data_IF_217541628444
#
_entry.id   IF_217541628444
#
_cell.length_a   1.000
_cell.length_b   1.000
_cell.length_c   1.000
_cell.angle_alpha   90.00
_cell.angle_beta   90.00
_cell.angle_gamma   90.00
#
_symmetry.space_group_name_H-M   'P 1'
#
loop_
_entity.id
_entity.type
_entity.pdbx_description
1 polymer ?
#
# COMPACT_ATOMS: atom_id res chain seq x y z
N UNK A 1 -19.36 -41.11 -6.08
CA UNK A 1 -19.89 -39.75 -5.63
C UNK A 1 -19.40 -39.03 -4.21
N UNK A 2 -18.97 -39.91 -3.30
CA UNK A 2 -18.17 -39.62 -1.93
C UNK A 2 -16.67 -39.02 -2.05
N UNK A 3 -16.14 -39.51 -3.15
CA UNK A 3 -14.25 -38.84 -3.37
C UNK A 3 -14.20 -37.47 -3.79
N UNK A 4 -15.59 -37.26 -4.77
CA UNK A 4 -15.23 -35.56 -5.53
C UNK A 4 -16.04 -34.78 -4.06
N UNK A 5 -16.87 -35.28 -3.19
CA UNK A 5 -17.14 -34.03 -1.77
C UNK A 5 -16.01 -34.05 -0.75
N UNK A 6 -15.40 -34.79 -0.84
CA UNK A 6 -13.84 -34.61 0.02
C UNK A 6 -12.78 -33.62 -0.89
N UNK A 7 -13.13 -33.54 -2.09
CA UNK A 7 -11.75 -32.73 -2.52
C UNK A 7 -12.65 -31.36 -2.89
N UNK A 8 -13.62 -31.41 -3.31
CA UNK A 8 -14.52 -30.14 -2.65
C UNK A 8 -14.68 -29.80 -1.10
N UNK A 9 -14.65 -30.73 -0.61
CA UNK A 9 -14.37 -29.56 1.26
C UNK A 9 -13.23 -29.74 2.01
N UNK A 10 -11.82 -29.02 0.59
CA UNK A 10 -10.92 -28.41 1.01
C UNK A 10 -11.12 -26.95 1.43
N UNK A 11 -12.54 -27.00 0.67
CA UNK A 11 -13.09 -25.67 0.44
C UNK A 11 -12.25 -24.09 0.78
N UNK A 12 -10.64 -23.74 0.80
CA UNK A 12 -10.96 -22.45 0.52
C UNK A 12 -10.44 -21.69 1.90
N UNK A 13 -9.34 -22.38 2.50
CA UNK A 13 -8.50 -21.73 3.41
C UNK A 13 -8.06 -20.42 3.23
N UNK A 14 -7.92 -20.53 2.00
CA UNK A 14 -7.31 -19.17 1.41
C UNK A 14 -8.45 -17.87 1.06
N UNK A 15 -9.53 -18.44 1.38
CA UNK A 15 -10.50 -17.43 1.02
C UNK A 15 -11.06 -17.00 2.14
N UNK A 16 -10.89 -17.37 3.19
CA UNK A 16 -11.24 -17.32 5.00
C UNK A 16 -10.10 -16.07 5.06
N UNK A 17 -8.63 -16.78 4.85
CA UNK A 17 -7.60 -15.81 4.93
C UNK A 17 -7.29 -14.84 4.98
N UNK A 18 -7.90 -14.72 3.55
CA UNK A 18 -8.10 -12.98 2.23
C UNK A 18 -9.00 -12.27 3.07
N UNK A 19 -10.01 -12.75 3.36
CA UNK A 19 -11.23 -12.32 4.13
C UNK A 19 -10.33 -11.66 5.65
N UNK A 20 -10.05 -12.08 6.23
CA UNK A 20 -9.36 -12.38 7.54
C UNK A 20 -8.27 -11.09 7.20
N UNK A 21 -7.43 -11.33 6.40
CA UNK A 21 -6.83 -9.88 6.60
C UNK A 21 -6.87 -8.79 5.74
N UNK A 22 -7.81 -8.91 4.90
CA UNK A 22 -8.70 -7.42 4.28
C UNK A 22 -9.51 -6.68 5.83
N UNK A 23 -10.10 -7.44 5.75
CA UNK A 23 -11.29 -7.19 7.13
C UNK A 23 -10.32 -6.84 8.69
N UNK A 24 -9.43 -7.79 8.97
CA UNK A 24 -9.17 -7.84 9.91
C UNK A 24 -7.71 -6.57 10.47
N UNK A 25 -7.40 -6.41 8.97
CA UNK A 25 -5.97 -5.43 9.49
C UNK A 25 -6.04 -4.32 7.64
N UNK A 26 -5.84 -4.36 6.43
CA UNK A 26 -5.63 -4.21 5.30
C UNK A 26 -7.19 -2.50 5.14
N UNK A 27 -8.13 -2.78 5.57
CA UNK A 27 -9.26 -2.12 5.64
C UNK A 27 -9.09 -0.65 7.13
N UNK A 28 -8.18 -1.51 7.74
CA UNK A 28 -8.11 -0.87 8.74
C UNK A 28 -6.79 0.59 8.80
N UNK A 29 -5.90 -0.34 7.98
CA UNK A 29 -4.33 0.47 7.99
C UNK A 29 -4.12 1.39 6.72
N UNK A 30 -4.13 0.46 5.49
CA UNK A 30 -4.48 1.32 4.03
C UNK A 30 -5.05 2.70 3.89
N UNK A 31 -6.25 2.78 4.48
CA UNK A 31 -6.71 4.52 4.18
C UNK A 31 -6.11 5.21 4.98
N UNK A 32 -5.20 4.82 6.27
CA UNK A 32 -4.38 6.02 6.93
C UNK A 32 -3.28 5.79 6.71
N UNK A 33 -3.18 5.00 5.94
CA UNK A 33 -1.25 4.72 5.49
C UNK A 33 -1.00 6.02 4.75
N UNK A 34 -1.43 6.40 4.05
CA UNK A 34 -1.27 7.81 3.44
C UNK A 34 -1.21 8.61 4.23
N UNK A 35 -1.90 8.93 5.54
CA UNK A 35 -1.34 10.10 6.51
C UNK A 35 -0.26 9.70 7.23
N UNK A 36 0.05 8.62 7.31
CA UNK A 36 1.35 8.57 7.87
C UNK A 36 3.01 8.54 6.92
N UNK A 37 2.09 8.33 5.99
CA UNK A 37 3.47 9.02 4.80
C UNK A 37 3.79 10.33 4.75
N UNK A 38 2.02 11.33 4.41
CA UNK A 38 2.03 12.62 4.53
C UNK A 38 3.12 13.10 5.21
N UNK A 39 2.45 12.71 6.86
CA UNK A 39 3.44 13.25 8.31
C UNK A 39 4.86 13.05 8.07
N UNK A 40 5.10 12.04 7.51
CA UNK A 40 6.58 11.66 7.65
C UNK A 40 7.10 12.61 6.33
N UNK A 41 6.70 12.22 5.31
CA UNK A 41 7.07 13.55 3.90
C UNK A 41 7.34 15.18 4.24
N UNK A 42 6.12 15.17 5.50
CA UNK A 42 6.54 16.93 5.90
C UNK A 42 7.49 17.21 6.89
N UNK A 43 8.03 16.06 7.29
CA UNK A 43 9.52 16.51 8.31
C UNK A 43 10.83 15.83 7.20
N UNK A 44 10.62 15.12 6.48
CA UNK A 44 11.29 14.58 5.33
C UNK A 44 11.24 14.60 3.66
N UNK A 45 10.79 16.39 3.33
CA UNK A 45 10.76 16.20 1.87
C UNK A 45 11.02 15.96 0.89
N UNK A 46 12.64 15.42 0.93
CA UNK A 46 13.08 14.51 -0.45
C UNK A 46 12.63 13.42 -0.52
N UNK A 47 12.26 12.74 0.60
CA UNK A 47 12.09 11.24 0.47
C UNK A 47 10.97 10.29 0.13
N UNK A 48 9.63 11.28 0.27
CA UNK A 48 8.61 10.73 -0.63
C UNK A 48 8.28 12.04 -1.09
N UNK A 49 8.95 12.06 -2.12
CA UNK A 49 8.49 13.02 -2.90
C UNK A 49 7.07 13.04 -3.92
N UNK A 50 6.69 12.05 -4.36
CA UNK A 50 5.54 11.91 -5.35
C UNK A 50 4.78 11.29 -4.43
N UNK A 51 3.49 11.79 -4.29
CA UNK A 51 2.35 11.19 -4.00
C UNK A 51 1.21 9.91 -4.28
N UNK A 52 1.49 9.68 -5.53
CA UNK A 52 0.65 8.78 -5.94
C UNK A 52 1.89 7.89 -6.27
N UNK A 53 2.90 7.82 -5.51
CA UNK A 53 4.02 6.58 -4.90
C UNK A 53 3.85 5.99 -3.51
N UNK A 54 2.79 6.53 -2.79
CA UNK A 54 2.27 6.40 -1.64
C UNK A 54 0.98 5.23 -1.39
N UNK A 55 1.90 3.77 -1.62
CA UNK A 55 1.59 3.12 -1.12
C UNK A 55 2.01 2.27 -0.25
N UNK A 56 1.30 1.26 0.36
CA UNK A 56 1.88 0.03 1.49
C UNK A 56 2.44 -1.29 -0.06
N UNK A 57 3.49 -1.74 -0.29
CA UNK A 57 3.90 -3.09 -1.04
C UNK A 57 3.59 -4.33 -0.52
N UNK A 58 3.25 -4.88 -0.57
CA UNK A 58 2.33 -6.19 -0.12
C UNK A 58 3.09 -7.28 -1.02
N UNK A 59 4.34 -7.71 -0.11
CA UNK A 59 4.98 -9.19 -0.67
C UNK A 59 4.04 -10.39 -0.83
N UNK A 60 4.04 -11.14 -1.56
CA UNK A 60 3.42 -12.50 -1.68
C UNK A 60 4.27 -13.44 -2.44
N UNK A 61 5.04 -13.66 -2.01
CA UNK A 61 6.17 -15.08 -2.34
C UNK A 61 5.05 -16.67 -2.13
N UNK A 62 5.19 -17.12 -3.45
CA UNK A 62 4.36 -18.11 -4.15
C UNK A 62 5.05 -19.71 -3.49
N UNK A 63 5.81 -19.07 -2.94
CA UNK A 63 6.72 -20.73 -1.83
C UNK A 63 6.51 -20.31 -0.74
N UNK A 64 5.13 -19.18 0.00
CA UNK A 64 5.27 -18.72 1.64
C UNK A 64 6.49 -18.72 2.15
N UNK A 65 7.53 -18.58 1.43
CA UNK A 65 9.20 -18.31 2.48
C UNK A 65 8.62 -16.82 2.52
N UNK A 66 8.67 -16.40 4.01
CA UNK A 66 8.53 -15.26 4.44
C UNK A 66 9.46 -15.09 5.39
N UNK A 67 10.19 -14.05 5.30
CA UNK A 67 11.44 -14.01 6.64
C UNK A 67 11.15 -12.72 7.54
N UNK A 68 11.65 -12.27 8.38
CA UNK A 68 11.32 -11.43 9.52
C UNK A 68 12.31 -10.78 9.15
N UNK A 69 13.15 -10.25 8.91
CA UNK A 69 14.27 -9.75 8.06
C UNK A 69 14.60 -9.38 6.63
N UNK A 70 13.95 -8.18 6.58
CA UNK A 70 14.27 -8.14 4.51
C UNK A 70 15.36 -8.02 4.14
N UNK A 71 16.22 -7.11 5.37
CA UNK A 71 18.10 -6.54 4.96
C UNK A 71 18.89 -8.32 5.06
N UNK A 72 18.18 -9.49 5.65
CA UNK A 72 19.13 -10.66 5.53
C UNK A 72 18.34 -11.10 4.20
N UNK A 73 17.17 -11.08 4.04
CA UNK A 73 16.52 -11.55 2.24
C UNK A 73 17.41 -11.11 1.26
N UNK A 74 17.51 -9.42 1.47
CA UNK A 74 18.21 -9.11 0.24
C UNK A 74 19.01 -7.55 0.86
N UNK A 75 20.54 -8.20 0.39
CA UNK A 75 21.46 -6.85 1.28
C UNK A 75 21.08 -5.17 0.49
N UNK A 76 20.31 -5.63 -0.52
CA UNK A 76 20.19 -4.09 -1.14
C UNK A 76 19.14 -3.61 -0.60
N UNK A 77 18.11 -4.01 0.29
CA UNK A 77 17.06 -3.99 1.16
C UNK A 77 17.56 -3.23 2.56
N UNK A 78 17.49 -1.94 3.12
CA UNK A 78 17.05 -1.40 4.17
C UNK A 78 16.41 -0.12 5.40
N UNK A 79 16.71 -1.26 6.11
CA UNK A 79 15.49 -0.33 6.97
C UNK A 79 15.82 0.98 7.24
N UNK A 80 14.73 1.77 6.96
CA UNK A 80 15.28 3.39 7.35
C UNK A 80 14.31 4.04 8.95
N UNK A 81 12.99 3.83 8.68
CA UNK A 81 11.75 4.09 10.20
C UNK A 81 10.86 3.41 9.70
N UNK A 82 10.28 3.94 11.07
CA UNK A 82 9.34 3.06 11.16
C UNK A 82 8.04 4.53 10.50
N UNK A 83 6.68 4.33 10.17
CA UNK A 83 5.81 5.68 9.52
C UNK A 83 4.70 5.43 11.21
N UNK A 84 4.38 6.54 11.17
CA UNK A 84 3.78 7.22 12.71
C UNK A 84 2.53 5.55 12.88
N UNK A 85 2.58 5.34 14.10
CA UNK A 85 2.04 4.32 14.39
C UNK A 85 0.15 4.60 14.27
N UNK A 86 -0.62 3.55 13.31
CA UNK A 86 -2.11 3.68 14.17
C UNK A 86 -2.50 3.30 14.89
N UNK A 87 -2.96 3.53 16.20
CA UNK A 87 -3.42 3.44 17.56
C UNK A 87 -5.07 3.32 17.67
N UNK A 88 -5.69 1.83 17.47
CA UNK A 88 -6.95 1.86 17.82
C UNK A 88 -7.43 0.87 19.11
N UNK A 89 -8.53 0.97 19.63
CA UNK A 89 -9.22 0.14 20.45
C UNK A 89 -10.02 -0.94 19.21
N UNK A 90 -9.56 -2.50 19.82
CA UNK A 90 -10.43 -3.23 18.64
C UNK A 90 -10.23 -4.77 19.36
N UNK A 91 -11.75 -5.60 19.68
CA UNK A 91 -11.87 -6.89 20.27
C UNK A 91 -11.15 -6.98 21.61
N UNK A 92 -11.19 -5.90 22.58
CA UNK A 92 -10.94 -5.59 23.45
C UNK A 92 -9.50 -5.58 24.31
N UNK A 93 -8.94 -4.98 23.21
CA UNK A 93 -7.59 -4.71 23.21
C UNK A 93 -7.50 -3.16 23.12
N UNK A 94 -7.18 -2.30 24.22
CA UNK A 94 -6.97 -0.92 24.03
C UNK A 94 -5.94 -0.60 23.66
N UNK A 95 -5.19 0.55 22.84
CA UNK A 95 -4.24 0.70 22.10
C UNK A 95 -3.52 -0.17 21.69
N UNK A 96 -4.19 -0.82 20.11
CA UNK A 96 -3.59 -2.01 19.83
C UNK A 96 -2.71 -1.05 18.68
N UNK A 97 -1.74 -1.25 18.23
CA UNK A 97 -0.72 -0.42 17.76
C UNK A 97 -0.16 -1.08 15.92
N UNK A 98 -0.71 -0.79 14.99
CA UNK A 98 -0.26 -0.88 13.43
C UNK A 98 0.84 -0.28 13.34
N UNK A 99 1.83 -1.00 12.91
CA UNK A 99 3.09 -0.15 12.61
C UNK A 99 3.97 -0.63 10.84
N UNK A 100 4.11 0.16 10.52
CA UNK A 100 4.64 0.07 8.91
C UNK A 100 6.19 0.31 8.80
N UNK A 101 7.09 -0.58 8.58
CA UNK A 101 8.23 -0.01 7.90
C UNK A 101 8.63 0.80 6.70
N UNK A 102 9.15 1.92 6.55
CA UNK A 102 10.07 1.94 5.60
C UNK A 102 11.09 1.73 5.36
N UNK A 103 11.51 1.39 4.20
CA UNK A 103 12.35 0.96 3.65
C UNK A 103 13.26 1.76 2.82
N UNK A 104 14.77 1.74 2.65
CA UNK A 104 15.17 2.46 1.44
C UNK A 104 16.11 0.98 0.88
N UNK A 105 15.55 1.03 -0.91
CA UNK A 105 16.72 -0.13 -1.57
C UNK A 105 17.20 0.44 -2.54
N UNK A 106 18.31 0.20 -2.90
CA UNK A 106 19.44 0.12 -3.85
C UNK A 106 19.30 0.07 -4.77
N UNK A 107 19.20 0.63 -6.16
CA UNK A 107 19.34 0.53 -7.50
C UNK A 107 21.10 -0.09 -7.94
N UNK A 108 20.80 -0.49 -9.04
CA UNK A 108 21.81 -0.20 -10.09
C UNK A 108 22.59 0.49 -9.97
N UNK A 109 22.47 1.29 -10.16
CA UNK A 109 23.28 2.72 -10.13
C UNK A 109 23.16 3.63 -9.16
N UNK A 110 23.26 2.95 -7.87
CA UNK A 110 23.55 3.19 -6.22
C UNK A 110 22.25 4.22 -6.18
N UNK A 111 21.49 4.25 -6.90
CA UNK A 111 19.95 5.63 -6.72
C UNK A 111 19.46 4.79 -5.79
N UNK A 112 18.98 5.65 -4.27
CA UNK A 112 17.75 4.77 -3.12
C UNK A 112 16.51 5.36 -3.86
N UNK A 113 15.25 4.40 -3.38
CA UNK A 113 14.34 4.53 -3.95
C UNK A 113 13.70 3.65 -2.57
N UNK A 114 12.66 4.46 -1.99
CA UNK A 114 12.15 4.92 -0.68
C UNK A 114 10.52 3.95 -0.46
N UNK A 115 10.13 2.86 0.19
CA UNK A 115 8.59 2.23 0.15
C UNK A 115 9.09 1.80 1.17
N UNK A 116 7.06 1.82 2.09
CA UNK A 116 6.90 0.49 3.02
C UNK A 116 6.48 -0.64 2.21
N UNK A 117 7.18 -1.73 2.61
CA UNK A 117 7.00 -2.57 2.10
C UNK A 117 6.63 -3.95 3.46
N UNK A 118 5.79 -4.80 3.58
CA UNK A 118 5.41 -5.88 4.34
C UNK A 118 5.49 -7.38 3.60
N UNK A 119 5.56 -8.31 4.24
CA UNK A 119 4.95 -9.50 3.74
C UNK A 119 3.90 -10.06 3.78
N UNK A 120 2.73 -10.44 3.45
CA UNK A 120 1.37 -10.91 3.42
C UNK A 120 1.66 -11.73 4.56
N UNK A 121 1.38 -11.60 6.30
CA UNK A 121 1.39 -12.17 7.16
C UNK A 121 0.42 -13.31 7.11
N UNK A 122 -0.45 -13.75 6.35
CA UNK A 122 -0.86 -14.85 6.54
C UNK A 122 -0.84 -16.30 5.59
N UNK A 123 0.59 -16.13 4.77
CA UNK A 123 1.54 -16.68 3.72
C UNK A 123 2.06 -17.23 4.96
N UNK A 124 2.50 -16.74 5.74
CA UNK A 124 3.17 -17.74 7.53
C UNK A 124 2.11 -19.23 7.70
N UNK A 125 0.86 -18.21 8.16
CA UNK A 125 -0.34 -19.67 8.55
C UNK A 125 -0.55 -20.82 6.99
N UNK A 126 -0.74 -20.04 6.05
CA UNK A 126 -0.37 -21.41 4.63
C UNK A 126 0.86 -22.28 5.04
N UNK A 127 2.19 -21.83 5.44
CA UNK A 127 3.22 -22.31 5.33
C UNK A 127 2.99 -23.12 6.60
N UNK A 128 3.25 -22.52 8.02
CA UNK A 128 3.40 -23.04 9.13
C UNK A 128 1.73 -24.71 9.20
N UNK A 129 0.59 -24.46 8.37
CA UNK A 129 -0.25 -25.53 7.91
C UNK A 129 0.71 -26.61 7.16
N UNK A 130 1.27 -26.24 6.11
CA UNK A 130 1.69 -27.37 5.16
C UNK A 130 3.09 -27.93 6.38
N UNK A 131 3.31 -27.63 7.56
CA UNK A 131 4.37 -28.15 8.31
C UNK A 131 4.14 -29.20 9.04
N UNK A 132 2.33 -29.06 9.26
CA UNK A 132 2.11 -29.40 10.57
C UNK A 132 1.60 -30.92 9.94
N UNK A 133 2.20 -31.81 10.54
CA UNK A 133 1.63 -33.38 10.50
C UNK A 133 0.12 -33.67 10.39
N UNK A 134 -0.60 -32.98 11.00
CA UNK A 134 -2.33 -33.41 11.57
C UNK A 134 -3.01 -32.44 10.66
N UNK A 135 -2.58 -31.52 9.69
CA UNK A 135 -3.03 -30.85 8.70
C UNK A 135 -3.44 -31.30 7.50
N UNK A 136 -3.22 -32.12 7.18
CA UNK A 136 -3.38 -32.91 5.91
C UNK A 136 -3.14 -32.07 4.70
N UNK A 137 -2.40 -30.74 4.80
CA UNK A 137 -2.16 -30.00 3.97
C UNK A 137 -0.47 -29.90 3.34
N UNK A 138 -0.47 -30.66 2.13
CA UNK A 138 0.64 -30.82 1.36
C UNK A 138 1.67 -29.16 0.54
N UNK A 139 2.75 -29.47 0.05
CA UNK A 139 3.54 -28.34 -0.23
C UNK A 139 2.49 -28.03 -1.55
N UNK A 140 2.29 -29.01 -2.58
CA UNK A 140 1.35 -28.71 -3.89
C UNK A 140 -0.37 -27.94 -3.01
N UNK A 141 -0.76 -28.46 -1.94
CA UNK A 141 -2.40 -27.88 -1.64
C UNK A 141 -1.88 -26.20 -0.70
N UNK A 142 -0.62 -26.18 -0.53
CA UNK A 142 0.23 -24.89 0.15
C UNK A 142 0.04 -23.61 -1.17
N UNK A 143 0.86 -24.47 -2.47
CA UNK A 143 1.06 -23.84 -3.50
C UNK A 143 -0.63 -23.27 -4.08
N UNK A 144 -1.32 -23.40 -4.36
CA UNK A 144 -2.83 -23.85 -4.58
C UNK A 144 -3.33 -22.97 -3.67
N UNK A 145 -3.36 -22.92 -2.26
CA UNK A 145 -3.99 -22.02 -1.74
C UNK A 145 -3.65 -20.61 -1.45
N UNK A 146 -2.28 -20.29 -2.05
CA UNK A 146 -1.75 -19.41 -1.88
C UNK A 146 -1.87 -18.49 -3.13
N UNK A 147 -1.99 -19.37 -4.43
CA UNK A 147 -3.03 -18.31 -5.43
C UNK A 147 -3.92 -18.28 -5.47
N UNK A 148 -4.44 -18.79 -4.73
CA UNK A 148 -5.96 -18.85 -4.28
C UNK A 148 -6.03 -17.17 -3.15
N UNK A 149 -5.50 -17.54 -2.00
CA UNK A 149 -5.18 -16.21 -1.35
C UNK A 149 -5.31 -15.11 -2.07
N UNK A 150 -4.29 -15.11 -3.33
CA UNK A 150 -3.56 -13.59 -4.09
C UNK A 150 -4.99 -13.83 -4.75
N UNK A 151 -5.44 -14.59 -5.42
CA UNK A 151 -6.81 -14.19 -6.31
C UNK A 151 -7.68 -13.39 -5.84
N UNK A 152 -8.20 -13.71 -4.40
CA UNK A 152 -9.30 -13.50 -3.51
C UNK A 152 -9.11 -12.33 -3.17
N UNK A 153 -7.69 -12.24 -2.55
CA UNK A 153 -7.50 -10.87 -2.04
C UNK A 153 -7.29 -9.80 -2.54
N UNK A 154 -7.07 -10.00 -4.40
CA UNK A 154 -6.94 -8.86 -5.28
C UNK A 154 -8.82 -8.58 -5.73
N UNK A 155 -9.74 -9.40 -5.61
CA UNK A 155 -10.84 -9.30 -6.00
C UNK A 155 -11.64 -8.60 -4.82
N UNK A 156 -10.89 -8.94 -3.55
CA UNK A 156 -11.66 -7.96 -2.24
C UNK A 156 -10.87 -6.75 -2.26
N UNK A 157 -10.15 -6.31 -2.44
CA UNK A 157 -9.46 -4.77 -2.95
C UNK A 157 -9.65 -4.41 -4.09
N UNK A 158 -9.92 -4.58 -4.87
CA UNK A 158 -10.77 -3.61 -6.48
C UNK A 158 -11.81 -3.81 -5.94
N UNK A 159 -12.69 -4.06 -5.52
CA UNK A 159 -13.96 -3.96 -5.10
C UNK A 159 -14.12 -2.63 -3.55
N UNK A 160 -12.68 -2.50 -2.99
CA UNK A 160 -12.63 -1.48 -2.10
C UNK A 160 -12.37 -0.34 -2.13
N UNK A 161 -13.19 0.51 -3.01
CA UNK A 161 -13.35 2.15 -3.07
C UNK A 161 -12.15 3.05 -1.79
N UNK A 162 -12.15 2.16 -0.45
CA UNK A 162 -11.24 2.95 0.73
C UNK A 162 -9.62 2.64 0.38
N UNK A 163 -9.33 1.45 0.33
CA UNK A 163 -8.46 0.92 -0.34
C UNK A 163 -7.78 1.36 -1.47
N UNK A 164 -8.54 1.82 -2.54
CA UNK A 164 -8.28 2.08 -3.97
C UNK A 164 -6.62 2.78 -3.63
N UNK A 165 -5.81 2.74 -4.32
CA UNK A 165 -4.82 3.73 -4.88
C UNK A 165 -3.83 3.62 -3.59
N UNK A 166 -3.60 2.59 -2.62
CA UNK A 166 -3.38 2.64 -1.40
C UNK A 166 -1.92 1.83 -0.85
N UNK A 167 -1.94 0.71 -2.18
CA UNK A 167 -1.74 -0.82 -1.96
C UNK A 167 -0.87 -1.45 -3.53
N UNK A 168 -0.07 -2.20 -3.03
CA UNK A 168 0.72 -2.43 -4.75
C UNK A 168 0.93 -4.19 -4.46
N UNK A 169 0.34 -5.17 -4.70
CA UNK A 169 0.32 -6.39 -4.49
C UNK A 169 1.63 -6.51 -5.10
N UNK A 170 2.79 -7.35 -4.42
CA UNK A 170 4.10 -8.27 -5.35
C UNK A 170 3.99 -9.21 -4.93
N UNK A 171 3.66 -10.18 -6.30
CA UNK A 171 3.57 -11.94 -6.33
C UNK A 171 4.71 -11.86 -7.03
N UNK A 172 5.66 -13.14 -6.37
CA UNK A 172 6.92 -13.74 -6.95
C UNK A 172 6.70 -15.11 -6.79
N UNK A 173 7.31 -15.85 -7.90
CA UNK A 173 8.16 -17.33 -7.73
C UNK A 173 9.39 -17.41 -7.71
N UNK A 174 10.10 -17.40 -6.39
CA UNK A 174 11.75 -17.28 -6.51
C UNK A 174 12.15 -18.97 -7.59
N UNK A 175 12.79 -18.36 -8.25
CA UNK A 175 13.36 -19.57 -9.33
C UNK A 175 14.60 -20.23 -8.60
N UNK A 176 15.01 -21.48 -9.44
CA UNK A 176 15.21 -22.41 -8.28
C UNK A 176 17.37 -21.99 -8.45
N UNK A 177 17.10 -20.68 -9.04
CA UNK A 177 19.17 -20.47 -9.13
C UNK A 177 18.60 -18.95 -8.22
N UNK A 178 19.35 -18.67 -7.55
CA UNK A 178 19.65 -17.73 -6.59
C UNK A 178 19.79 -16.75 -7.42
N UNK A 179 19.04 -15.92 -8.11
CA UNK A 179 19.83 -14.85 -8.07
C UNK A 179 19.64 -13.69 -7.31
N UNK A 180 21.18 -12.81 -7.23
CA UNK A 180 21.46 -12.36 -6.16
C UNK A 180 20.51 -11.11 -6.53
N UNK A 181 20.04 -10.81 -5.42
CA UNK A 181 19.37 -9.40 -5.34
C UNK A 181 17.76 -9.23 -5.71
N UNK A 182 17.51 -10.70 -5.80
CA UNK A 182 16.15 -10.71 -6.74
C UNK A 182 15.03 -9.70 -6.48
N UNK A 183 14.94 -9.42 -5.01
CA UNK A 183 13.67 -9.27 -3.89
C UNK A 183 13.85 -7.71 -4.27
N UNK A 184 15.09 -7.21 -4.26
CA UNK A 184 15.23 -5.60 -4.73
C UNK A 184 14.43 -5.68 -5.55
N UNK A 185 14.91 -5.94 -6.67
CA UNK A 185 14.76 -5.77 -8.41
C UNK A 185 13.18 -5.83 -8.35
N UNK A 186 12.77 -6.75 -8.01
CA UNK A 186 11.03 -7.16 -8.16
C UNK A 186 10.67 -5.40 -7.21
N UNK A 187 10.78 -5.53 -6.30
CA UNK A 187 10.42 -4.26 -5.69
C UNK A 187 10.82 -3.35 -6.43
N UNK A 188 11.85 -2.85 -7.01
CA UNK A 188 12.58 -1.66 -7.72
C UNK A 188 11.47 -1.94 -9.14
N UNK A 189 11.39 -2.56 -9.50
CA UNK A 189 10.34 -2.67 -11.29
C UNK A 189 9.19 -2.31 -10.89
N UNK A 190 8.02 -2.83 -9.52
CA UNK A 190 6.74 -2.50 -8.93
C UNK A 190 7.13 -0.59 -9.24
N UNK A 191 8.10 -0.02 -7.74
CA UNK A 191 8.36 1.57 -8.08
C UNK A 191 8.24 2.30 -8.94
N UNK A 192 9.55 1.56 -9.85
CA UNK A 192 9.50 2.47 -11.54
C UNK A 192 9.00 2.76 -12.35
N UNK A 193 7.58 1.77 -12.18
CA UNK A 193 6.34 1.59 -12.96
C UNK A 193 5.47 2.66 -12.61
N UNK A 194 5.06 2.69 -10.97
CA UNK A 194 4.55 3.56 -10.49
C UNK A 194 5.02 5.04 -10.63
N UNK A 195 6.11 5.30 -10.20
CA UNK A 195 6.87 6.77 -10.72
C UNK A 195 6.79 7.40 -11.87
N UNK A 196 6.95 6.16 -13.09
CA UNK A 196 7.00 6.10 -14.25
C UNK A 196 5.56 6.91 -14.45
N UNK A 197 4.14 6.52 -14.55
CA UNK A 197 2.92 6.92 -14.02
C UNK A 197 3.24 8.15 -13.37
N UNK A 198 3.15 8.68 -12.52
CA UNK A 198 3.57 9.76 -11.39
C UNK A 198 4.20 10.98 -12.83
N UNK A 199 5.48 10.74 -13.13
CA UNK A 199 5.94 11.95 -13.92
C UNK A 199 5.22 12.48 -15.24
N UNK A 200 4.40 11.48 -15.39
CA UNK A 200 3.08 11.23 -16.58
C UNK A 200 2.08 12.76 -16.11
N UNK A 201 1.75 12.16 -14.93
CA UNK A 201 0.57 13.33 -14.24
C UNK A 201 1.21 14.78 -14.14
N UNK A 202 2.70 14.89 -13.53
CA UNK A 202 3.28 16.32 -13.31
C UNK A 202 3.08 17.00 -14.57
N UNK A 203 3.94 16.08 -15.71
CA UNK A 203 3.83 16.88 -17.11
C UNK A 203 2.70 16.94 -18.07
N UNK A 204 1.64 16.97 -17.40
CA UNK A 204 0.63 17.07 -17.50
C UNK A 204 -0.14 18.28 -17.25
N UNK A 205 0.41 19.03 -15.91
CA UNK A 205 -0.08 20.01 -15.64
C UNK A 205 1.16 21.12 -15.82
N UNK A 206 0.55 21.91 -16.82
CA UNK A 206 1.53 23.46 -16.95
C UNK A 206 1.48 24.44 -16.20
N UNK A 207 2.84 24.22 -15.34
CA UNK A 207 3.44 25.10 -13.90
C UNK A 207 2.92 26.45 -14.06
N UNK A 208 1.98 26.69 -13.57
CA UNK A 208 1.21 28.23 -13.44
C UNK A 208 2.38 28.82 -13.00
N UNK A 209 3.16 29.58 -13.32
CA UNK A 209 4.64 30.16 -12.83
C UNK A 209 4.09 31.22 -11.62
N UNK A 210 4.81 30.69 -10.70
CA UNK A 210 4.95 31.29 -8.85
C UNK A 210 4.74 32.97 -9.67
N UNK A 211 3.43 33.19 -9.50
CA UNK A 211 3.31 34.96 -9.29
C UNK A 211 3.66 35.23 -8.08
N UNK A 212 4.91 35.36 -7.32
CA UNK A 212 4.81 36.63 -6.22
C UNK A 212 4.14 37.90 -6.98
N UNK A 213 3.35 36.96 -5.47
CA UNK A 213 2.05 38.79 -5.62
C UNK A 213 2.85 39.74 -4.59
N UNK A 214 3.31 40.77 -4.92
CA UNK A 214 3.37 42.00 -4.78
C UNK A 214 2.42 42.69 -4.41
N UNK A 215 2.72 42.96 -3.25
CA UNK A 215 1.38 43.67 -2.64
C UNK A 215 0.82 44.74 -2.69
N UNK A 216 0.99 45.30 -4.18
CA UNK A 216 0.36 46.54 -4.39
C UNK A 216 0.00 46.78 -5.83
N UNK A 217 -1.00 46.31 -6.43
CA UNK A 217 -1.70 47.17 -7.41
C UNK A 217 -3.08 45.91 -8.00
N UNK A 218 -4.08 46.36 -6.83
CA UNK A 218 -5.12 45.38 -7.20
C UNK A 218 -6.78 46.81 -7.26
N UNK A 219 -6.75 47.31 -8.65
CA UNK A 219 -7.45 48.34 -9.10
C UNK A 219 -8.48 47.36 -9.19
N UNK A 220 -9.31 47.27 -8.50
CA UNK A 220 -10.43 46.12 -8.87
C UNK A 220 -11.23 47.41 -9.90
N UNK A 221 -11.55 47.49 -11.24
CA UNK A 221 -12.48 48.10 -11.99
C UNK A 221 -13.90 47.31 -11.71
N UNK A 222 -14.66 48.15 -10.65
CA UNK A 222 -15.96 48.29 -10.62
C UNK A 222 -17.02 48.55 -11.27
N UNK A 223 -17.53 47.44 -12.16
CA UNK A 223 -18.83 48.17 -13.63
C UNK A 223 -19.93 48.73 -12.22
N UNK A 224 -19.57 50.19 -12.60
CA UNK A 224 -21.29 50.63 -11.59
C UNK A 224 -22.36 50.35 -12.62
N UNK A 225 -23.10 48.72 -11.97
CA UNK A 225 -24.46 48.72 -12.79
C UNK A 225 -24.60 47.40 -11.63
N UNK A 226 -24.67 47.69 -10.55
CA UNK A 226 -25.88 46.58 -9.82
C UNK A 226 -26.23 47.29 -8.06
N UNK A 227 -25.92 48.64 -8.06
CA UNK A 227 -26.17 48.78 -6.12
C UNK A 227 -27.62 48.93 -5.70
N UNK A 228 -28.23 48.23 -5.14
CA UNK A 228 -29.44 48.25 -4.55
C UNK A 228 -29.70 49.29 -4.10
N UNK A 229 -31.24 50.00 -4.34
CA UNK A 229 -31.82 51.31 -3.90
C UNK A 229 -31.70 51.23 -2.42
N UNK A 230 -31.80 51.67 -1.48
CA UNK A 230 -31.97 51.99 -0.22
C UNK A 230 -34.07 52.62 -0.17
N UNK A 231 -33.79 51.42 1.21
CA UNK A 231 -35.68 51.29 1.51
C UNK A 231 -35.65 52.97 2.12
N UNK A 232 -37.22 52.99 1.40
CA UNK A 232 -37.70 54.53 1.70
C UNK A 232 -38.25 54.16 3.00
N UNK A 233 -37.94 55.04 4.21
CA UNK A 233 -38.98 55.44 5.98
C UNK A 233 -39.82 56.39 5.28
N UNK A 234 -41.30 55.98 5.19
CA UNK A 234 -42.20 57.10 5.26
C UNK A 234 -42.80 56.81 6.77
N UNK A 235 -42.68 57.33 6.99
CA UNK A 235 -43.76 58.43 8.57
C UNK A 235 -44.54 59.54 8.04
N UNK A 236 -45.84 59.58 7.97
CA UNK A 236 -46.77 59.90 8.40
C UNK A 236 -48.36 59.52 7.65
#
# INVERSE_FOLDING_TARGET
>A
EMSEMSEKSKQNVAHGLAWSYYVGYLKIVLPRVKKSMEEFSRANPNVLACRETWKLHILIPLSCDVCDDLEKADSNIQYLTDLTEIILTRAGTKKRAYKHSLYAIRDEDNKLWHCAVEYATPLQSLYAMSQDECSAFSREDRLEQTKLFYRSLEEILKGSKECAGTYQLIVYEESGEAETHFLSRKILWHLRQQHHECTMYEGNHPHAPSMTLNSTELNLQISESDLPQPLRSGCF
#
